data_IF_906459728416
#
_entry.id   IF_906459728416
#
_cell.length_a   1.000
_cell.length_b   1.000
_cell.length_c   1.000
_cell.angle_alpha   90.00
_cell.angle_beta   90.00
_cell.angle_gamma   90.00
#
_symmetry.space_group_name_H-M   'P 1'
#
loop_
_entity.id
_entity.type
_entity.pdbx_description
1 polymer ?
#
# COMPACT_ATOMS: atom_id res chain seq x y z
N UNK A 1 -26.31 -21.22 -25.28
CA UNK A 1 -25.96 -21.22 -23.62
C UNK A 1 -24.93 -20.75 -23.51
N UNK A 2 -24.72 -19.73 -22.66
CA UNK A 2 -23.33 -19.00 -22.40
C UNK A 2 -22.74 -19.67 -21.11
N UNK A 3 -22.11 -20.35 -20.74
CA UNK A 3 -21.58 -20.59 -19.54
C UNK A 3 -20.81 -19.37 -18.70
N UNK A 4 -21.39 -18.71 -17.59
CA UNK A 4 -20.46 -18.09 -16.73
C UNK A 4 -19.33 -18.23 -16.48
N UNK A 5 -18.20 -17.96 -16.81
CA UNK A 5 -16.76 -18.85 -16.35
C UNK A 5 -16.79 -18.26 -14.61
N UNK A 6 -16.53 -19.32 -14.01
CA UNK A 6 -16.50 -18.99 -12.83
C UNK A 6 -14.85 -18.84 -12.86
N UNK A 7 -14.36 -17.49 -12.72
CA UNK A 7 -12.83 -17.18 -13.17
C UNK A 7 -12.68 -17.39 -11.51
N UNK A 8 -11.70 -18.22 -11.09
CA UNK A 8 -10.65 -18.57 -10.04
C UNK A 8 -9.95 -17.05 -9.87
N UNK A 9 -10.04 -16.21 -8.81
CA UNK A 9 -9.90 -14.96 -8.43
C UNK A 9 -8.19 -14.98 -8.37
N UNK A 10 -7.99 -16.11 -7.50
CA UNK A 10 -6.26 -16.28 -7.42
C UNK A 10 -5.65 -17.03 -8.31
N UNK A 11 -5.65 -17.66 -9.39
CA UNK A 11 -5.64 -18.03 -10.21
C UNK A 11 -5.08 -16.69 -11.51
N UNK A 12 -6.62 -16.07 -11.91
CA UNK A 12 -6.34 -14.78 -12.43
C UNK A 12 -5.20 -13.83 -12.02
N UNK A 13 -5.21 -13.39 -10.58
CA UNK A 13 -4.74 -12.61 -10.01
C UNK A 13 -3.20 -13.08 -10.39
N UNK A 14 -3.03 -14.33 -10.13
CA UNK A 14 -1.27 -15.03 -10.27
C UNK A 14 -1.10 -14.85 -12.05
N UNK A 15 -1.59 -15.26 -12.37
CA UNK A 15 -1.65 -14.92 -14.51
C UNK A 15 -1.19 -13.74 -14.72
N UNK A 16 -2.38 -13.03 -14.24
CA UNK A 16 -2.00 -11.52 -14.15
C UNK A 16 -0.47 -10.96 -13.75
N UNK A 17 -0.24 -10.94 -11.64
CA UNK A 17 0.96 -10.81 -11.50
C UNK A 17 2.17 -11.82 -12.58
N UNK A 18 1.95 -12.74 -12.91
CA UNK A 18 3.10 -13.18 -14.05
C UNK A 18 3.04 -13.10 -15.08
N UNK A 19 2.56 -11.75 -15.48
CA UNK A 19 2.59 -11.13 -16.83
C UNK A 19 2.63 -9.65 -16.56
N UNK A 20 2.33 -9.32 -15.53
CA UNK A 20 2.88 -7.80 -15.14
C UNK A 20 4.43 -7.17 -15.26
N UNK A 21 4.63 -5.92 -15.92
CA UNK A 21 5.88 -5.88 -15.10
C UNK A 21 6.64 -5.80 -14.35
N UNK A 22 7.91 -6.07 -14.16
CA UNK A 22 8.70 -5.93 -12.92
C UNK A 22 8.30 -4.85 -11.94
N UNK A 23 8.45 -3.24 -13.35
CA UNK A 23 8.43 -2.01 -12.93
C UNK A 23 6.51 -1.68 -11.95
N UNK A 24 6.01 -2.10 -12.68
CA UNK A 24 4.07 -2.42 -12.15
C UNK A 24 4.06 -3.25 -10.41
N UNK A 25 5.03 -4.34 -10.04
CA UNK A 25 5.25 -4.82 -8.88
C UNK A 25 6.07 -3.90 -8.56
N UNK A 26 6.74 -3.28 -8.39
CA UNK A 26 7.88 -2.08 -8.19
C UNK A 26 6.92 -1.19 -7.27
N UNK A 27 6.07 -0.93 -8.07
CA UNK A 27 5.79 0.50 -7.40
C UNK A 27 3.97 -0.28 -6.51
N UNK A 28 3.59 -1.40 -6.65
CA UNK A 28 2.86 -2.13 -5.73
C UNK A 28 2.91 -2.01 -4.94
N UNK A 29 4.48 -2.66 -5.01
CA UNK A 29 5.26 -3.49 -3.51
C UNK A 29 5.39 -1.52 -3.09
N UNK A 30 6.00 -0.48 -3.70
CA UNK A 30 6.15 0.58 -3.07
C UNK A 30 4.75 1.04 -2.42
N UNK A 31 3.69 1.12 -3.04
CA UNK A 31 2.72 1.59 -2.31
C UNK A 31 2.40 0.80 -0.81
N UNK A 32 2.44 -0.46 -0.92
CA UNK A 32 2.29 -1.24 0.23
C UNK A 32 2.95 -0.76 1.33
N UNK A 33 4.26 -0.82 1.10
CA UNK A 33 5.12 -0.01 2.17
C UNK A 33 4.62 1.21 2.37
N UNK A 34 4.80 1.79 1.71
CA UNK A 34 3.95 3.54 2.57
C UNK A 34 2.80 3.20 3.12
N UNK A 35 1.68 2.19 2.27
CA UNK A 35 0.92 2.29 3.38
C UNK A 35 1.13 1.95 5.08
N UNK A 36 1.85 0.63 4.92
CA UNK A 36 2.43 0.10 6.59
C UNK A 36 3.20 1.00 7.16
N UNK A 37 4.01 1.89 6.90
CA UNK A 37 4.73 2.95 7.18
C UNK A 37 3.79 4.06 7.97
N UNK A 38 2.59 4.22 7.13
CA UNK A 38 1.76 5.35 7.14
C UNK A 38 0.93 5.25 8.47
N UNK A 39 0.32 3.83 8.80
CA UNK A 39 -0.30 3.15 9.53
C UNK A 39 0.45 3.52 11.38
N UNK A 40 1.62 3.22 11.05
CA UNK A 40 2.76 3.41 11.90
C UNK A 40 3.04 4.57 12.15
N UNK A 41 3.07 5.50 11.81
CA UNK A 41 3.36 7.01 11.46
C UNK A 41 2.07 7.43 12.65
N UNK A 42 0.82 6.98 12.05
CA UNK A 42 -0.92 7.12 12.57
C UNK A 42 -0.62 6.97 13.95
N UNK A 43 -0.27 5.79 14.55
CA UNK A 43 -0.07 4.77 15.69
C UNK A 43 1.13 6.15 16.41
N UNK A 44 2.27 6.10 15.80
CA UNK A 44 3.03 6.97 16.86
C UNK A 44 2.53 8.62 16.96
N UNK A 45 1.89 9.24 16.09
CA UNK A 45 1.10 10.58 16.34
C UNK A 45 -0.14 10.25 17.06
N UNK A 46 -0.78 9.24 17.47
CA UNK A 46 -1.93 8.60 18.67
C UNK A 46 -3.19 9.66 17.59
N UNK A 47 -2.96 9.75 16.13
CA UNK A 47 -4.16 9.80 15.40
C UNK A 47 -4.06 10.11 13.86
N UNK A 48 -5.03 9.67 13.04
CA UNK A 48 -4.76 9.62 11.80
C UNK A 48 -4.22 10.89 10.72
N UNK A 49 -3.89 10.74 9.99
CA UNK A 49 -3.26 11.77 8.97
C UNK A 49 -4.23 13.17 8.74
N UNK A 50 -3.96 14.35 9.33
CA UNK A 50 -4.42 15.46 9.06
C UNK A 50 -5.88 15.84 9.73
N UNK A 51 -5.93 14.86 11.16
CA UNK A 51 -7.16 14.70 11.60
C UNK A 51 -6.65 15.36 12.87
N UNK A 52 -7.82 16.44 13.72
CA UNK A 52 -7.00 17.32 14.28
C UNK A 52 -7.67 16.44 16.14
N UNK A 53 -6.90 16.22 16.98
CA UNK A 53 -6.45 15.78 17.74
C UNK A 53 -5.43 16.79 19.25
N UNK A 54 -6.83 17.14 20.61
CA UNK A 54 -6.24 18.20 21.37
C UNK A 54 -5.09 17.47 21.97
N UNK A 55 -5.23 15.98 22.00
CA UNK A 55 -4.28 15.73 23.20
C UNK A 55 -3.06 15.05 22.32
N UNK A 56 -2.76 15.63 21.05
CA UNK A 56 -1.59 15.13 20.59
C UNK A 56 -0.28 16.08 20.81
N UNK A 57 1.33 15.59 20.62
CA UNK A 57 1.81 16.24 21.04
C UNK A 57 2.85 16.48 20.22
N UNK A 58 2.47 15.84 18.82
CA UNK A 58 3.91 15.74 17.49
C UNK A 58 2.86 16.09 16.72
N UNK A 59 3.72 15.72 15.17
CA UNK A 59 2.85 15.94 14.04
C UNK A 59 3.55 15.41 12.76
N UNK A 60 3.24 15.24 11.66
CA UNK A 60 3.81 14.38 10.88
C UNK A 60 4.46 15.09 9.98
N UNK A 61 5.52 15.10 9.68
CA UNK A 61 6.69 16.22 8.82
C UNK A 61 7.08 15.96 7.92
N UNK A 62 6.14 15.35 6.72
CA UNK A 62 6.26 14.72 5.44
C UNK A 62 6.78 13.41 5.29
N UNK A 63 7.11 12.95 4.08
CA UNK A 63 7.99 11.90 3.34
C UNK A 63 9.05 12.11 3.05
N UNK A 64 10.71 11.59 3.29
CA UNK A 64 11.95 11.81 2.47
C UNK A 64 12.42 10.54 2.25
N UNK A 65 12.36 10.31 0.65
CA UNK A 65 13.04 9.84 -0.56
C UNK A 65 13.69 8.75 0.87
N UNK A 66 13.72 7.61 0.48
CA UNK A 66 14.57 6.41 0.44
C UNK A 66 14.35 5.25 -0.70
N UNK A 67 15.52 5.23 -1.08
CA UNK A 67 16.04 4.01 -1.97
C UNK A 67 15.67 2.62 -1.55
N UNK A 68 15.15 1.77 -2.10
CA UNK A 68 15.00 0.42 -1.53
C UNK A 68 16.37 -0.25 -2.44
N UNK A 69 16.74 -0.54 -1.37
CA UNK A 69 17.97 -1.74 -1.86
C UNK A 69 17.50 -3.16 -2.15
N UNK A 70 17.17 -3.24 -3.53
CA UNK A 70 16.59 -4.57 -3.73
C UNK A 70 17.70 -5.48 -4.27
#
# INVERSE_FOLDING_TARGET
MTATPIIDPEQFLHEQLAQASPDLMRELLGTFVNALLSAQADNVCGAEYGSRDPERTNRRNGYRHRDLDT
#
